data_IF_411645177439
#
_entry.id   IF_411645177439
#
_cell.length_a   1.000
_cell.length_b   1.000
_cell.length_c   1.000
_cell.angle_alpha   90.00
_cell.angle_beta   90.00
_cell.angle_gamma   90.00
#
_symmetry.space_group_name_H-M   'P 1'
#
loop_
_entity.id
_entity.type
_entity.pdbx_description
1 polymer ?
#
# COMPACT_ATOMS: atom_id res chain seq x y z
N UNK A 1 -23.65 3.01 -35.50
CA UNK A 1 -22.27 2.89 -35.86
C UNK A 1 -21.47 2.00 -34.74
N UNK A 2 -22.11 0.49 -34.97
CA UNK A 2 -21.68 -0.91 -34.30
C UNK A 2 -20.20 -1.22 -34.32
N UNK A 3 -19.36 -0.73 -35.22
CA UNK A 3 -18.15 -1.18 -35.81
C UNK A 3 -17.55 -0.10 -34.58
N UNK A 4 -18.05 1.44 -34.20
CA UNK A 4 -16.73 2.50 -32.97
C UNK A 4 -17.31 1.12 -31.72
N UNK A 5 -18.47 0.99 -31.48
CA UNK A 5 -18.54 0.00 -30.06
C UNK A 5 -17.54 -1.22 -29.57
N UNK A 6 -17.25 -1.55 -31.05
CA UNK A 6 -16.53 -2.88 -30.77
C UNK A 6 -15.21 -2.61 -30.93
N UNK A 7 -14.82 -1.62 -31.10
CA UNK A 7 -13.10 -1.09 -31.81
C UNK A 7 -12.74 -0.77 -30.20
N UNK A 8 -13.78 0.34 -29.21
CA UNK A 8 -14.00 0.63 -28.12
C UNK A 8 -13.72 -1.16 -26.91
N UNK A 9 -14.57 -1.54 -27.20
CA UNK A 9 -14.67 -2.82 -26.15
C UNK A 9 -13.62 -3.56 -26.95
N UNK A 10 -12.58 -3.81 -27.76
CA UNK A 10 -11.67 -4.53 -28.11
C UNK A 10 -9.92 -3.95 -27.39
N UNK A 11 -10.39 -2.46 -27.38
CA UNK A 11 -8.94 -1.43 -26.69
C UNK A 11 -9.18 -1.86 -25.16
N UNK A 12 -10.41 -1.77 -24.76
CA UNK A 12 -10.62 -1.64 -23.33
C UNK A 12 -10.24 -3.37 -22.76
N UNK A 13 -10.74 -3.81 -23.35
CA UNK A 13 -10.17 -5.62 -23.34
C UNK A 13 -8.95 -5.58 -23.28
N UNK A 14 -7.79 -5.19 -23.89
CA UNK A 14 -6.48 -5.20 -24.09
C UNK A 14 -6.09 -5.24 -23.08
N UNK A 15 -6.69 -3.04 -22.78
CA UNK A 15 -5.89 -2.58 -21.68
C UNK A 15 -5.74 -3.31 -20.19
N UNK A 16 -7.40 -4.08 -20.48
CA UNK A 16 -7.46 -4.90 -18.67
C UNK A 16 -6.72 -6.21 -18.80
N UNK A 17 -6.23 -6.91 -19.90
CA UNK A 17 -5.76 -7.93 -20.11
C UNK A 17 -3.85 -7.73 -19.43
N UNK A 18 -3.43 -6.63 -20.26
CA UNK A 18 -2.24 -6.29 -20.21
C UNK A 18 -2.37 -5.51 -18.94
N UNK A 19 -2.92 -5.08 -18.20
CA UNK A 19 -3.10 -4.19 -16.58
C UNK A 19 -2.68 -6.06 -15.72
N UNK A 20 -3.53 -6.66 -15.75
CA UNK A 20 -3.76 -7.86 -15.30
C UNK A 20 -2.22 -8.26 -15.71
N UNK A 21 -1.17 -8.83 -16.50
CA UNK A 21 -0.48 -9.04 -16.99
C UNK A 21 0.78 -8.16 -16.15
N UNK A 22 0.73 -7.42 -16.08
CA UNK A 22 1.68 -6.33 -15.21
C UNK A 22 1.52 -6.65 -13.88
N UNK A 23 0.08 -6.78 -13.54
CA UNK A 23 0.28 -6.88 -12.16
C UNK A 23 0.37 -8.11 -11.92
N UNK A 24 0.71 -9.38 -12.14
CA UNK A 24 1.14 -10.39 -12.69
C UNK A 24 -0.29 -11.67 -11.83
N UNK A 25 -1.55 -10.81 -12.37
CA UNK A 25 -2.58 -10.79 -11.67
C UNK A 25 -3.93 -12.13 -12.77
N UNK A 26 -4.34 -13.13 -12.52
CA UNK A 26 -5.06 -13.44 -13.59
C UNK A 26 -6.23 -12.29 -13.73
N UNK A 27 -6.90 -12.45 -15.57
CA UNK A 27 -7.94 -12.15 -15.64
C UNK A 27 -8.80 -12.37 -15.26
N UNK A 28 -9.11 -13.37 -14.82
CA UNK A 28 -10.57 -13.75 -14.19
C UNK A 28 -10.46 -13.83 -12.52
N UNK A 29 -9.46 -12.94 -11.90
CA UNK A 29 -9.41 -12.01 -10.68
C UNK A 29 -10.61 -11.25 -10.15
N UNK A 30 -10.83 -11.32 -8.98
CA UNK A 30 -12.51 -10.48 -8.75
C UNK A 30 -12.02 -9.23 -8.77
N UNK A 31 -13.11 -8.51 -9.57
CA UNK A 31 -12.62 -6.98 -9.80
C UNK A 31 -12.10 -5.90 -8.62
N UNK A 32 -12.35 -6.45 -7.11
CA UNK A 32 -11.78 -5.54 -5.92
C UNK A 32 -10.05 -6.19 -5.93
N UNK A 33 -9.80 -7.64 -6.25
CA UNK A 33 -8.60 -7.72 -6.39
C UNK A 33 -7.67 -7.11 -7.96
N UNK A 34 -8.45 -7.13 -8.91
CA UNK A 34 -8.05 -6.29 -10.12
C UNK A 34 -7.62 -4.79 -9.53
N UNK A 35 -8.75 -3.96 -9.14
CA UNK A 35 -8.32 -2.43 -8.63
C UNK A 35 -7.45 -2.32 -7.83
N UNK A 36 -6.90 -3.27 -6.44
CA UNK A 36 -5.93 -3.28 -5.75
C UNK A 36 -4.68 -3.67 -6.37
N UNK A 37 -4.90 -4.31 -7.52
CA UNK A 37 -3.36 -4.82 -8.12
C UNK A 37 -2.77 -3.37 -9.10
N UNK A 38 -4.01 -2.74 -9.66
CA UNK A 38 -3.64 -1.60 -10.67
C UNK A 38 -3.11 -0.98 -9.64
N UNK A 39 -3.74 0.24 -8.44
CA UNK A 39 -3.22 0.92 -7.43
C UNK A 39 -2.07 0.48 -6.99
N UNK A 40 -1.32 -1.00 -6.74
CA UNK A 40 -0.10 -1.09 -6.30
C UNK A 40 0.88 -0.53 -7.67
N UNK A 41 0.40 -1.02 -8.99
CA UNK A 41 0.85 -0.77 -10.10
C UNK A 41 1.05 0.63 -10.52
N UNK A 42 0.07 1.71 -10.03
CA UNK A 42 0.04 3.49 -9.86
C UNK A 42 0.97 3.64 -8.78
N UNK A 43 1.01 3.44 -7.38
CA UNK A 43 1.97 3.86 -6.62
C UNK A 43 3.63 3.38 -7.12
N UNK A 44 3.40 2.40 -7.53
CA UNK A 44 5.23 1.37 -8.44
C UNK A 44 5.89 2.70 -9.18
N UNK A 45 4.87 2.83 -10.10
CA UNK A 45 5.45 3.84 -11.54
C UNK A 45 5.45 5.34 -11.08
N UNK A 46 4.43 5.71 -10.22
CA UNK A 46 4.32 7.26 -9.82
C UNK A 46 5.55 7.84 -9.05
N UNK A 47 6.06 6.26 -8.06
CA UNK A 47 7.00 6.68 -7.33
C UNK A 47 8.41 6.25 -7.75
N UNK A 48 8.86 6.74 -9.22
CA UNK A 48 10.17 6.49 -10.10
C UNK A 48 10.49 7.44 -9.30
N UNK A 49 10.77 7.77 -8.41
CA UNK A 49 12.20 8.67 -7.87
C UNK A 49 11.44 8.63 -6.00
N UNK A 50 10.74 8.65 -4.92
CA UNK A 50 10.29 7.94 -4.10
C UNK A 50 11.16 6.88 -3.40
N UNK A 51 12.14 6.06 -3.39
CA UNK A 51 12.58 5.43 -2.43
C UNK A 51 12.74 6.80 -1.29
N UNK A 52 11.78 7.54 -0.82
CA UNK A 52 12.40 7.80 0.79
C UNK A 52 11.38 6.88 1.67
N UNK A 53 12.74 6.05 2.04
CA UNK A 53 12.76 5.33 3.47
C UNK A 53 12.36 6.40 4.35
N UNK A 54 11.07 7.36 4.09
CA UNK A 54 10.75 7.91 5.63
C UNK A 54 11.23 7.29 6.62
N UNK A 55 12.77 7.74 7.29
CA UNK A 55 12.79 7.11 8.54
C UNK A 55 11.74 6.64 9.68
N UNK A 56 11.19 5.38 9.60
CA UNK A 56 10.22 5.55 10.63
C UNK A 56 10.67 6.79 11.94
N UNK A 57 9.63 7.52 12.24
CA UNK A 57 10.04 8.49 13.26
C UNK A 57 10.23 7.57 14.10
N UNK A 58 11.77 7.90 15.07
CA UNK A 58 12.53 7.93 16.38
C UNK A 58 11.37 7.86 17.11
N UNK A 59 10.80 6.91 17.73
CA UNK A 59 9.81 7.18 18.20
C UNK A 59 11.04 6.94 20.27
N UNK A 60 11.17 8.74 20.28
CA UNK A 60 12.12 8.68 21.86
C UNK A 60 10.61 8.21 23.17
N UNK A 61 11.20 7.41 23.38
CA UNK A 61 10.16 6.77 24.42
C UNK A 61 9.99 7.98 25.11
N UNK A 62 8.44 7.98 26.15
CA UNK A 62 8.07 9.19 26.65
C UNK A 62 8.86 8.95 27.65
N UNK A 63 9.65 9.83 27.79
CA UNK A 63 10.78 10.66 29.36
C UNK A 63 9.32 10.92 30.58
N UNK A 64 9.75 9.42 31.33
CA UNK A 64 8.45 9.58 32.70
C UNK A 64 9.48 9.67 33.47
N UNK A 65 8.75 11.28 34.14
CA UNK A 65 9.32 12.14 34.95
C UNK A 65 9.73 10.95 36.74
N UNK A 66 8.72 9.97 36.62
CA UNK A 66 8.36 9.94 37.94
C UNK A 66 8.94 8.66 37.94
N UNK A 67 9.66 7.72 36.65
CA UNK A 67 9.99 6.64 36.86
C UNK A 67 11.19 6.01 38.13
N UNK A 68 12.07 6.95 38.16
CA UNK A 68 12.57 6.08 39.61
C UNK A 68 11.77 6.12 41.23
N UNK A 69 11.20 7.67 41.42
CA UNK A 69 10.01 7.29 42.03
C UNK A 69 9.49 6.36 42.36
N UNK A 70 8.87 5.65 41.44
CA UNK A 70 7.14 5.44 41.26
C UNK A 70 8.42 3.41 41.71
N UNK A 71 9.88 3.37 41.00
CA UNK A 71 10.66 1.78 41.33
C UNK A 71 10.77 1.85 42.77
N UNK A 72 11.13 3.05 43.71
CA UNK A 72 11.02 3.12 45.24
C UNK A 72 10.36 2.61 45.99
N UNK A 73 9.26 3.68 45.57
CA UNK A 73 8.02 3.05 46.35
C UNK A 73 7.52 1.72 45.85
N UNK A 74 7.78 0.58 44.70
CA UNK A 74 7.31 -0.63 44.55
C UNK A 74 8.49 -1.11 45.89
N UNK A 75 9.52 -0.69 46.01
CA UNK A 75 10.62 -1.82 46.60
C UNK A 75 10.52 -1.37 48.16
N UNK A 76 10.41 -0.40 48.64
CA UNK A 76 9.92 -0.07 50.16
C UNK A 76 8.45 -0.81 50.40
N UNK A 77 7.60 -1.45 49.83
CA UNK A 77 6.80 -2.15 50.35
C UNK A 77 6.96 -3.49 50.35
N UNK A 78 8.15 -4.07 50.82
CA UNK A 78 8.24 -5.64 50.97
C UNK A 78 8.94 -5.74 52.39
#
# INVERSE_FOLDING_TARGET
>A
MPEREAVRLTINKLAADEACRLAEISPDSSPRMIAAAIEKLIFQYNTGNTSTTVPAPTVTPPVQPNKQALSQMIRGNS
#
